data_IF_642849406251
#
_entry.id   IF_642849406251
#
_cell.length_a   1.000
_cell.length_b   1.000
_cell.length_c   1.000
_cell.angle_alpha   90.00
_cell.angle_beta   90.00
_cell.angle_gamma   90.00
#
_symmetry.space_group_name_H-M   'P 1'
#
loop_
_entity.id
_entity.type
_entity.pdbx_description
1 polymer ?
#
# COMPACT_ATOMS: atom_id res chain seq x y z
N UNK A 1 -24.45 14.52 12.99
CA UNK A 1 -24.45 14.11 12.10
C UNK A 1 -24.10 12.84 11.60
N UNK A 2 -23.99 12.06 10.78
CA UNK A 2 -23.53 10.52 10.82
C UNK A 2 -22.72 10.28 10.80
N UNK A 3 -21.70 9.02 11.66
CA UNK A 3 -20.38 8.93 11.63
C UNK A 3 -20.03 7.66 9.79
N UNK A 4 -19.45 8.21 9.36
CA UNK A 4 -19.37 7.13 8.01
C UNK A 4 -18.01 6.46 8.11
N UNK A 5 -17.77 5.31 8.43
CA UNK A 5 -16.87 4.16 8.53
C UNK A 5 -16.58 3.02 7.21
N UNK A 6 -15.67 2.44 6.83
CA UNK A 6 -15.94 1.13 6.35
C UNK A 6 -17.20 -0.05 6.49
N UNK A 7 -17.65 0.17 7.78
CA UNK A 7 -18.42 -0.75 8.03
C UNK A 7 -20.02 -0.39 7.25
N UNK A 8 -20.37 0.90 7.69
CA UNK A 8 -21.64 1.67 7.44
C UNK A 8 -20.97 2.28 5.76
N UNK A 9 -20.34 2.00 4.94
CA UNK A 9 -20.32 2.91 3.76
C UNK A 9 -21.26 2.57 2.29
N UNK A 10 -21.95 1.32 2.49
CA UNK A 10 -23.12 0.59 1.84
C UNK A 10 -24.20 1.23 2.18
N UNK A 11 -24.43 1.40 3.03
CA UNK A 11 -25.40 1.73 3.87
C UNK A 11 -25.69 3.72 3.77
N UNK A 12 -24.44 4.11 3.31
CA UNK A 12 -24.03 5.55 3.21
C UNK A 12 -24.61 5.59 1.99
N UNK A 13 -23.84 4.97 0.46
CA UNK A 13 -24.09 4.98 -0.29
C UNK A 13 -25.73 4.72 -0.69
N UNK A 14 -26.64 3.29 -0.51
CA UNK A 14 -27.62 3.23 -0.60
C UNK A 14 -28.39 3.74 -0.15
N UNK A 15 -28.63 5.11 0.72
CA UNK A 15 -29.41 6.10 1.38
C UNK A 15 -29.03 7.36 1.20
N UNK A 16 -28.28 7.73 0.12
CA UNK A 16 -27.52 8.59 -0.37
C UNK A 16 -27.43 9.65 0.86
N UNK A 17 -26.07 9.72 1.75
CA UNK A 17 -25.88 9.95 2.92
C UNK A 17 -25.14 11.36 2.37
N UNK A 18 -26.07 12.61 2.97
CA UNK A 18 -25.38 14.19 2.28
C UNK A 18 -24.07 14.01 3.37
N UNK A 19 -22.74 14.41 2.15
CA UNK A 19 -21.59 14.22 2.83
C UNK A 19 -21.46 15.38 3.98
N UNK A 20 -22.27 16.55 4.19
CA UNK A 20 -21.98 17.74 4.94
C UNK A 20 -22.55 17.43 5.93
N UNK A 21 -23.69 16.34 6.26
CA UNK A 21 -24.23 15.73 7.25
C UNK A 21 -23.34 14.36 8.24
N UNK A 22 -22.43 14.01 7.38
CA UNK A 22 -21.75 13.52 7.85
C UNK A 22 -20.56 13.83 8.79
N UNK A 23 -19.14 12.83 9.65
CA UNK A 23 -18.34 12.91 9.76
C UNK A 23 -17.45 11.12 9.56
N UNK A 24 -15.83 11.45 10.07
CA UNK A 24 -15.30 10.20 10.32
C UNK A 24 -15.24 9.79 11.59
N UNK A 25 -14.70 8.16 11.81
CA UNK A 25 -14.55 8.28 13.11
C UNK A 25 -13.46 8.27 13.89
N UNK A 26 -13.34 9.15 14.97
CA UNK A 26 -12.62 9.39 16.04
C UNK A 26 -12.57 8.36 16.99
N UNK A 27 -12.23 8.18 18.27
CA UNK A 27 -12.28 7.45 19.48
C UNK A 27 -13.49 7.27 19.44
N UNK A 28 -14.57 7.16 19.08
CA UNK A 28 -16.41 6.29 19.16
C UNK A 28 -16.22 6.12 20.87
N UNK A 29 -16.27 7.29 21.74
CA UNK A 29 -17.00 7.17 23.05
C UNK A 29 -17.93 8.04 23.60
N UNK A 30 -18.97 8.19 24.29
CA UNK A 30 -19.79 8.95 24.08
C UNK A 30 -19.44 10.39 24.60
N UNK A 31 -18.83 11.01 25.24
CA UNK A 31 -17.79 11.88 25.51
C UNK A 31 -16.91 12.54 24.20
N UNK A 32 -17.37 12.50 22.86
CA UNK A 32 -16.00 13.08 22.06
C UNK A 32 -16.59 14.45 21.44
N UNK A 33 -15.67 15.35 21.67
CA UNK A 33 -16.27 16.73 21.41
C UNK A 33 -15.46 17.14 20.17
N UNK A 34 -16.78 18.28 18.92
CA UNK A 34 -16.48 18.24 18.08
C UNK A 34 -15.49 19.45 17.83
N UNK A 35 -14.85 19.40 17.39
CA UNK A 35 -13.55 20.16 17.30
C UNK A 35 -13.89 21.18 15.46
N UNK A 36 -13.76 22.10 15.60
CA UNK A 36 -14.25 22.42 14.15
C UNK A 36 -12.97 23.89 13.74
N UNK A 37 -12.11 23.50 12.76
CA UNK A 37 -11.02 23.76 11.90
C UNK A 37 -11.11 24.74 10.87
N UNK A 38 -11.97 26.13 10.70
CA UNK A 38 -12.27 27.05 9.36
C UNK A 38 -11.77 26.15 8.26
N UNK A 39 -13.14 26.15 7.50
CA UNK A 39 -13.02 26.33 5.92
C UNK A 39 -13.24 25.11 5.26
N UNK A 40 -11.89 23.66 5.37
CA UNK A 40 -12.00 22.66 5.19
C UNK A 40 -10.90 21.84 5.93
N UNK A 41 -11.82 21.61 7.29
CA UNK A 41 -10.57 20.65 7.79
C UNK A 41 -11.71 19.64 8.53
N UNK A 42 -11.06 18.10 8.91
CA UNK A 42 -12.15 17.10 9.54
C UNK A 42 -12.36 17.32 10.54
N UNK A 43 -13.71 16.70 11.09
CA UNK A 43 -14.28 17.08 12.17
C UNK A 43 -13.58 15.98 12.91
N UNK A 44 -12.31 16.07 13.62
CA UNK A 44 -11.73 14.73 14.80
C UNK A 44 -12.39 15.63 16.27
N UNK A 45 -13.22 14.55 16.38
CA UNK A 45 -13.99 14.24 17.87
C UNK A 45 -12.32 13.98 19.39
N UNK A 46 -12.33 15.43 19.69
CA UNK A 46 -11.17 15.38 20.67
C UNK A 46 -11.82 14.97 21.77
N UNK A 47 -11.41 13.54 22.70
CA UNK A 47 -11.48 13.28 23.90
C UNK A 47 -10.72 13.87 24.74
N UNK A 48 -10.81 13.30 26.06
CA UNK A 48 -10.06 13.25 27.41
C UNK A 48 -9.60 12.10 26.95
N UNK A 49 -8.37 11.34 27.43
CA UNK A 49 -8.09 9.45 27.69
C UNK A 49 -8.48 9.46 28.42
N UNK A 50 -9.47 8.05 28.28
CA UNK A 50 -10.36 7.18 28.74
C UNK A 50 -9.30 5.91 30.21
N UNK A 51 -8.24 6.42 29.78
CA UNK A 51 -7.36 5.08 30.95
C UNK A 51 -5.55 5.76 31.06
N UNK A 52 -5.36 4.98 32.27
CA UNK A 52 -3.78 5.10 32.09
C UNK A 52 -2.81 4.82 31.01
N UNK A 53 -2.93 4.22 29.79
CA UNK A 53 -2.35 3.80 28.44
C UNK A 53 -3.05 5.14 27.42
N UNK A 54 -3.72 5.79 27.35
CA UNK A 54 -3.75 6.42 26.60
C UNK A 54 -3.46 7.95 27.23
N UNK A 55 -3.46 7.79 28.50
CA UNK A 55 -2.92 9.10 29.18
C UNK A 55 -1.31 9.27 28.84
N UNK A 56 -1.20 7.93 28.72
CA UNK A 56 0.42 7.87 28.36
C UNK A 56 1.18 8.23 27.05
N UNK A 57 0.34 7.51 25.99
CA UNK A 57 0.74 7.79 24.83
C UNK A 57 0.16 8.99 24.08
N UNK A 58 -1.06 9.20 24.20
CA UNK A 58 -1.83 10.62 23.48
C UNK A 58 -0.76 11.44 23.78
N UNK A 59 0.00 12.25 24.45
CA UNK A 59 1.11 13.11 24.46
C UNK A 59 1.78 13.11 22.89
N UNK A 60 2.37 11.57 23.14
CA UNK A 60 3.36 11.49 22.22
C UNK A 60 3.04 11.65 20.61
N UNK A 61 1.44 11.21 20.51
CA UNK A 61 0.68 11.57 18.97
C UNK A 61 0.67 13.02 18.80
N UNK A 62 0.50 13.22 17.55
CA UNK A 62 0.19 14.16 16.75
C UNK A 62 -1.64 14.46 16.44
N UNK A 63 -1.67 12.97 16.00
CA UNK A 63 -3.11 12.92 15.75
C UNK A 63 -3.27 11.94 17.02
N UNK A 64 -4.26 11.95 17.32
CA UNK A 64 -4.65 10.90 18.88
C UNK A 64 -5.02 9.48 18.13
N UNK A 65 -5.91 9.85 16.74
CA UNK A 65 -6.55 8.86 16.05
C UNK A 65 -5.32 7.55 15.84
N UNK A 66 -3.85 7.70 15.49
CA UNK A 66 -2.71 7.00 15.32
C UNK A 66 -2.60 6.38 16.53
N UNK A 67 -3.68 5.82 17.48
CA UNK A 67 -2.76 5.17 18.94
C UNK A 67 -2.84 3.58 18.14
N UNK A 68 -3.71 3.58 16.93
CA UNK A 68 -3.80 2.29 16.40
C UNK A 68 -2.11 2.13 16.11
N UNK A 69 -1.70 2.91 15.20
CA UNK A 69 -0.26 3.16 14.10
C UNK A 69 0.44 3.07 15.21
N UNK A 70 0.75 3.36 16.78
CA UNK A 70 1.19 3.25 17.70
C UNK A 70 1.91 2.19 18.23
N UNK A 71 0.20 1.20 18.36
CA UNK A 71 0.10 0.00 19.05
C UNK A 71 0.89 -1.29 18.43
N UNK A 72 0.93 -1.49 16.78
CA UNK A 72 1.69 -2.33 16.23
C UNK A 72 3.39 -2.62 16.80
N UNK A 73 4.09 -1.49 16.38
CA UNK A 73 5.12 -1.48 16.52
C UNK A 73 5.59 -1.55 18.40
N UNK A 74 4.99 -0.83 19.04
CA UNK A 74 4.81 -1.02 20.57
C UNK A 74 4.97 -2.31 20.64
N UNK A 75 4.09 -3.25 20.51
CA UNK A 75 3.58 -4.68 20.67
C UNK A 75 5.10 -5.53 20.56
N UNK A 76 5.27 -5.19 18.78
CA UNK A 76 6.74 -5.64 18.14
C UNK A 76 7.62 -5.84 18.82
N UNK A 77 8.03 -4.30 19.34
CA UNK A 77 8.78 -4.02 20.32
C UNK A 77 8.70 -4.91 21.50
N UNK A 78 7.85 -5.42 22.11
CA UNK A 78 7.79 -6.03 23.40
C UNK A 78 7.36 -7.82 23.52
N UNK A 79 7.29 -8.13 22.20
CA UNK A 79 7.40 -9.52 21.67
C UNK A 79 8.65 -9.98 20.71
N UNK A 80 8.32 -9.25 19.50
CA UNK A 80 9.69 -9.86 18.38
C UNK A 80 10.63 -9.95 18.91
N UNK A 81 11.12 -8.63 19.63
CA UNK A 81 12.75 -8.19 20.00
C UNK A 81 12.76 -9.17 21.51
N UNK A 82 12.28 -9.13 22.22
CA UNK A 82 12.92 -9.74 23.17
C UNK A 82 12.52 -11.71 23.18
N UNK A 83 11.88 -12.04 21.83
CA UNK A 83 11.61 -13.21 21.37
C UNK A 83 13.08 -13.77 20.85
N UNK A 84 13.33 -12.66 19.58
CA UNK A 84 14.49 -12.45 18.72
C UNK A 84 16.15 -12.45 19.91
N UNK A 85 16.34 -11.98 20.79
CA UNK A 85 17.07 -11.89 21.74
C UNK A 85 17.44 -13.18 22.34
N UNK A 86 16.20 -14.13 23.02
CA UNK A 86 16.02 -15.49 23.67
C UNK A 86 16.80 -16.21 22.72
N UNK A 87 16.35 -16.28 21.46
CA UNK A 87 16.63 -16.99 20.45
C UNK A 87 17.93 -17.16 20.01
N UNK A 88 18.50 -15.64 20.24
CA UNK A 88 20.03 -15.42 19.78
C UNK A 88 21.21 -15.56 20.51
N UNK A 89 20.96 -15.29 21.73
CA UNK A 89 21.63 -15.58 22.97
C UNK A 89 21.56 -17.31 23.30
N UNK A 90 20.31 -18.00 23.28
CA UNK A 90 20.38 -19.22 23.32
C UNK A 90 20.82 -19.80 22.35
N UNK A 91 22.06 -21.10 22.73
CA UNK A 91 22.14 -21.87 21.81
C UNK A 91 21.42 -22.92 21.41
N UNK A 92 20.20 -23.00 22.26
CA UNK A 92 19.32 -24.30 22.54
C UNK A 92 17.85 -23.66 22.22
N UNK A 93 17.78 -23.69 21.05
CA UNK A 93 16.44 -23.16 20.27
C UNK A 93 15.35 -23.95 20.46
N UNK A 94 14.36 -24.41 21.13
CA UNK A 94 13.30 -25.07 20.68
C UNK A 94 12.13 -24.74 19.97
N UNK A 95 12.42 -25.94 18.88
CA UNK A 95 11.05 -25.73 17.55
C UNK A 95 9.85 -24.51 18.00
N UNK A 96 8.92 -25.35 19.17
CA UNK A 96 7.84 -24.71 19.67
C UNK A 96 8.19 -23.19 19.63
N UNK A 97 9.56 -22.46 20.18
CA UNK A 97 9.93 -21.10 20.11
C UNK A 97 9.79 -20.32 18.69
N UNK A 98 10.64 -21.24 17.86
CA UNK A 98 10.70 -20.38 16.26
C UNK A 98 8.70 -20.51 16.00
N UNK A 99 8.05 -21.32 16.21
CA UNK A 99 6.66 -21.67 15.86
C UNK A 99 5.88 -20.49 16.24
N UNK A 100 5.97 -20.14 17.25
CA UNK A 100 5.43 -19.44 18.32
C UNK A 100 6.04 -17.62 18.32
N UNK A 101 7.00 -17.23 17.74
CA UNK A 101 7.97 -16.09 17.09
C UNK A 101 7.54 -16.18 15.91
N UNK A 102 7.26 -16.85 14.70
CA UNK A 102 6.84 -16.38 13.36
C UNK A 102 5.41 -16.47 13.59
N UNK A 103 4.48 -17.10 14.15
CA UNK A 103 3.18 -17.05 14.73
C UNK A 103 2.67 -15.37 15.08
N UNK A 104 3.83 -14.70 15.60
CA UNK A 104 3.28 -13.79 16.54
C UNK A 104 4.05 -12.46 15.59
N UNK A 105 4.98 -13.16 14.96
CA UNK A 105 5.28 -12.21 13.74
C UNK A 105 4.34 -12.04 12.48
N UNK A 106 3.95 -12.84 11.19
CA UNK A 106 2.70 -13.31 10.79
C UNK A 106 1.70 -12.66 11.42
N UNK A 107 0.97 -12.91 13.11
CA UNK A 107 -0.11 -12.17 13.09
C UNK A 107 -0.13 -10.41 13.20
N UNK A 108 1.10 -10.08 13.27
CA UNK A 108 1.05 -8.45 12.93
C UNK A 108 1.72 -8.27 11.84
N UNK A 109 2.44 -8.96 11.19
CA UNK A 109 3.14 -8.38 10.07
C UNK A 109 2.60 -7.20 9.00
N UNK A 110 1.02 -7.65 8.76
CA UNK A 110 0.42 -7.10 7.51
C UNK A 110 -0.37 -5.45 8.11
N UNK A 111 -0.43 -6.27 9.37
CA UNK A 111 -1.04 -4.22 10.26
C UNK A 111 0.29 -3.72 10.57
N UNK A 112 1.68 -4.42 10.85
CA UNK A 112 3.23 -3.36 10.93
C UNK A 112 3.37 -2.16 9.50
N UNK A 113 2.99 -3.11 7.97
CA UNK A 113 3.38 -2.88 7.25
C UNK A 113 2.53 -1.57 6.62
N UNK A 114 1.05 -1.37 7.18
CA UNK A 114 0.68 -0.17 7.02
C UNK A 114 0.74 0.75 7.84
N UNK A 115 1.20 0.23 9.19
CA UNK A 115 1.32 1.24 10.24
C UNK A 115 2.77 1.89 9.51
N UNK A 116 3.64 1.34 8.99
CA UNK A 116 5.12 2.09 8.39
C UNK A 116 4.48 2.83 7.32
N UNK A 117 3.59 2.34 6.38
CA UNK A 117 2.84 3.30 5.48
C UNK A 117 2.52 4.31 5.76
N UNK A 118 1.59 4.36 6.45
CA UNK A 118 1.08 5.67 7.54
C UNK A 118 1.44 6.67 8.08
N UNK A 119 2.80 5.80 8.57
CA UNK A 119 3.83 6.93 8.95
C UNK A 119 5.37 7.62 8.24
N UNK A 120 4.71 6.70 7.07
CA UNK A 120 5.74 7.34 5.93
C UNK A 120 5.27 8.21 5.30
N UNK A 121 3.84 8.43 5.12
CA UNK A 121 3.03 9.79 4.26
C UNK A 121 3.01 10.94 5.46
N UNK A 122 2.78 11.17 6.57
CA UNK A 122 2.35 11.46 7.34
C UNK A 122 3.16 11.33 8.99
N UNK A 123 3.71 12.51 9.51
CA UNK A 123 4.15 11.91 10.71
C UNK A 123 3.23 11.97 11.96
N UNK A 124 3.55 11.08 12.52
CA UNK A 124 2.62 10.50 13.29
C UNK A 124 2.71 10.97 14.85
N UNK A 125 4.53 11.16 15.32
CA UNK A 125 4.91 11.46 16.83
C UNK A 125 5.03 12.92 16.37
N UNK A 126 4.66 13.51 17.66
CA UNK A 126 5.40 14.95 17.80
C UNK A 126 6.78 14.62 17.78
N UNK A 127 7.80 13.97 18.23
CA UNK A 127 9.37 13.91 18.16
C UNK A 127 9.67 12.96 17.08
N UNK A 128 10.49 13.60 16.13
CA UNK A 128 11.10 13.21 15.07
C UNK A 128 12.22 11.87 15.48
N UNK A 129 12.79 11.60 16.64
CA UNK A 129 13.46 10.86 16.90
C UNK A 129 12.29 9.38 17.28
N UNK A 130 10.98 9.52 17.56
CA UNK A 130 10.22 8.53 17.85
C UNK A 130 9.66 7.96 16.22
N UNK A 131 9.47 9.10 15.78
CA UNK A 131 9.40 9.22 13.98
C UNK A 131 10.50 7.97 13.30
N UNK A 132 12.07 8.17 14.12
CA UNK A 132 12.48 7.31 13.10
C UNK A 132 12.71 5.47 13.73
N UNK A 133 11.98 5.58 15.26
CA UNK A 133 11.33 3.87 15.77
C UNK A 133 10.72 3.12 15.11
N UNK A 134 10.20 3.76 14.32
CA UNK A 134 8.88 2.57 13.54
C UNK A 134 9.89 1.67 11.84
N UNK A 135 10.36 2.62 11.53
CA UNK A 135 11.30 2.42 9.91
C UNK A 135 12.71 1.60 10.16
N UNK A 136 13.51 2.16 11.59
CA UNK A 136 14.53 2.04 11.69
C UNK A 136 14.69 0.69 12.92
N UNK A 137 13.91 0.84 13.83
CA UNK A 137 14.21 0.03 15.21
C UNK A 137 12.96 -1.26 14.44
N UNK A 138 11.60 -1.08 14.40
CA UNK A 138 10.67 -1.84 14.63
C UNK A 138 10.59 -2.64 13.05
N UNK A 139 11.04 -2.13 12.27
CA UNK A 139 11.27 -2.24 10.49
C UNK A 139 11.60 -4.09 10.03
N UNK A 140 12.79 -4.03 11.00
CA UNK A 140 13.78 -5.10 10.55
C UNK A 140 13.33 -6.39 11.15
N UNK A 141 12.38 -6.39 12.14
CA UNK A 141 12.08 -7.49 12.77
C UNK A 141 11.04 -8.24 11.69
N UNK A 142 10.21 -7.22 10.82
CA UNK A 142 9.22 -7.40 9.81
C UNK A 142 10.04 -7.54 8.63
N UNK A 143 11.39 -7.84 8.84
CA UNK A 143 11.69 -7.93 7.18
C UNK A 143 12.39 -6.87 6.39
N UNK A 144 12.11 -5.90 6.45
CA UNK A 144 12.38 -4.22 6.01
C UNK A 144 13.85 -3.82 6.35
N UNK A 145 14.06 -3.74 4.88
CA UNK A 145 14.91 -3.05 4.61
C UNK A 145 15.27 -1.32 5.45
N UNK A 146 17.12 -0.84 6.22
CA UNK A 146 16.52 0.30 6.73
C UNK A 146 16.36 1.41 6.02
N UNK A 147 15.22 2.39 6.14
CA UNK A 147 14.75 3.28 5.35
C UNK A 147 14.90 3.57 3.79
N UNK A 148 14.95 2.03 3.43
CA UNK A 148 14.00 1.69 2.06
C UNK A 148 12.74 1.31 1.38
N UNK A 149 12.06 1.52 2.40
CA UNK A 149 10.41 1.39 2.12
C UNK A 149 9.94 2.57 1.92
N UNK A 150 10.64 3.61 2.87
CA UNK A 150 9.80 5.22 2.34
C UNK A 150 10.70 5.65 1.12
N UNK A 151 12.03 4.98 0.82
CA UNK A 151 12.71 5.37 -0.29
C UNK A 151 11.83 4.95 -1.68
N UNK A 152 11.59 3.80 -1.92
CA UNK A 152 10.47 2.86 -2.28
C UNK A 152 9.48 3.32 -2.78
N UNK A 153 8.42 3.68 -1.77
CA UNK A 153 7.12 3.86 -1.56
C UNK A 153 6.99 5.46 -1.95
N UNK A 154 7.87 6.40 -1.23
CA UNK A 154 6.88 7.78 -1.10
C UNK A 154 7.70 8.20 -2.64
N UNK A 155 9.02 7.99 -2.25
CA UNK A 155 10.24 8.98 -3.25
C UNK A 155 10.12 8.34 -4.83
N UNK A 156 9.59 7.06 -4.77
CA UNK A 156 9.40 6.66 -6.26
C UNK A 156 8.23 6.11 -6.81
N UNK A 157 7.68 5.41 -6.03
CA UNK A 157 6.08 4.59 -6.58
C UNK A 157 5.32 5.33 -6.15
N UNK A 158 5.15 6.71 -5.08
CA UNK A 158 4.01 7.80 -5.66
C UNK A 158 4.49 8.72 -6.29
N UNK A 159 5.74 8.78 -6.38
CA UNK A 159 6.13 10.20 -7.54
C UNK A 159 5.58 9.50 -9.16
N UNK A 160 5.99 8.22 -9.29
CA UNK A 160 5.83 7.65 -10.51
C UNK A 160 4.62 6.93 -10.58
N UNK A 161 3.67 6.74 -9.97
CA UNK A 161 2.47 6.76 -10.19
C UNK A 161 2.25 5.18 -10.84
N UNK A 162 2.51 3.88 -10.73
CA UNK A 162 2.77 2.76 -11.40
C UNK A 162 3.21 3.22 -12.97
N UNK A 163 3.81 4.04 -13.28
CA UNK A 163 3.89 4.64 -14.75
C UNK A 163 5.67 3.91 -15.25
N UNK A 164 6.05 4.09 -16.46
CA UNK A 164 7.21 3.61 -16.41
C UNK A 164 8.06 4.08 -16.01
N UNK A 165 8.14 5.17 -15.30
CA UNK A 165 9.50 5.81 -14.28
C UNK A 165 9.15 4.36 -12.62
N UNK A 166 8.20 4.22 -13.06
CA UNK A 166 7.87 3.40 -11.83
C UNK A 166 8.67 1.74 -11.28
N UNK A 167 9.86 1.73 -10.67
CA UNK A 167 10.47 0.44 -11.33
C UNK A 167 9.89 -1.12 -10.46
N UNK A 168 8.37 -0.67 -9.97
CA UNK A 168 7.77 -1.52 -9.56
C UNK A 168 6.43 -1.44 -10.62
N UNK A 169 6.63 -1.05 -11.38
CA UNK A 169 5.44 -0.98 -12.03
C UNK A 169 4.83 -1.97 -12.79
N UNK A 170 3.26 -2.44 -12.68
CA UNK A 170 2.86 -3.51 -13.68
C UNK A 170 1.84 -3.23 -15.02
N UNK A 171 2.00 -2.01 -15.35
CA UNK A 171 1.67 -1.84 -16.49
C UNK A 171 2.30 -2.50 -17.96
N UNK A 172 3.26 -3.11 -17.74
CA UNK A 172 3.85 -3.63 -18.53
C UNK A 172 4.07 -5.17 -18.22
N UNK A 173 2.89 -5.35 -17.39
CA UNK A 173 2.85 -7.33 -17.18
C UNK A 173 1.40 -7.74 -17.95
N UNK A 174 1.54 -9.00 -18.16
CA UNK A 174 -0.29 -9.14 -18.32
C UNK A 174 -0.81 -9.63 -16.70
N UNK A 175 -1.64 -9.02 -15.62
CA UNK A 175 -2.05 -8.63 -14.89
C UNK A 175 -2.88 -10.07 -13.87
N UNK A 176 -3.20 -10.93 -14.33
CA UNK A 176 -3.33 -12.40 -14.69
C UNK A 176 -2.87 -13.82 -14.81
N UNK A 177 -1.67 -13.52 -15.02
CA UNK A 177 -0.63 -14.28 -15.37
C UNK A 177 0.45 -14.45 -13.87
N UNK A 178 0.13 -15.59 -13.67
CA UNK A 178 1.32 -16.00 -12.29
C UNK A 178 2.86 -16.17 -12.89
N UNK A 179 3.03 -16.53 -14.29
CA UNK A 179 4.65 -16.51 -14.50
C UNK A 179 5.03 -15.02 -14.31
N UNK A 180 4.24 -14.18 -15.18
CA UNK A 180 4.43 -12.55 -15.04
C UNK A 180 4.29 -12.28 -13.82
N UNK A 181 3.92 -12.47 -12.95
CA UNK A 181 3.65 -12.00 -11.10
C UNK A 181 5.08 -13.10 -10.86
N UNK A 182 5.54 -13.95 -11.10
CA UNK A 182 7.22 -14.09 -10.31
C UNK A 182 8.09 -13.55 -11.14
N UNK A 183 8.25 -13.14 -12.76
CA UNK A 183 9.20 -12.57 -12.94
C UNK A 183 8.83 -11.19 -12.52
N UNK A 184 8.10 -10.69 -12.09
CA UNK A 184 7.84 -8.98 -11.19
C UNK A 184 8.42 -9.34 -9.76
N UNK A 185 8.24 -10.18 -9.34
CA UNK A 185 8.35 -10.45 -7.58
C UNK A 185 10.13 -10.77 -7.79
N UNK A 186 10.52 -11.82 -8.58
CA UNK A 186 11.87 -11.99 -8.36
C UNK A 186 13.20 -11.34 -9.22
N UNK A 187 12.67 -10.22 -9.85
CA UNK A 187 13.18 -8.99 -10.15
C UNK A 187 13.59 -8.25 -8.71
N UNK A 188 12.49 -7.91 -8.67
CA UNK A 188 12.42 -7.06 -7.27
C UNK A 188 12.89 -7.61 -5.96
N UNK A 189 12.98 -8.76 -6.11
CA UNK A 189 13.40 -9.65 -5.02
C UNK A 189 14.92 -9.28 -5.01
N UNK A 190 15.52 -10.27 -6.07
CA UNK A 190 16.93 -9.85 -6.53
C UNK A 190 17.29 -8.25 -6.96
N UNK A 191 16.85 -7.50 -7.63
CA UNK A 191 17.56 -6.67 -7.99
C UNK A 191 17.41 -4.79 -7.30
N UNK A 192 16.12 -5.26 -6.66
CA UNK A 192 15.72 -3.48 -6.06
C UNK A 192 16.78 -2.89 -5.42
N UNK A 193 18.14 -4.13 -4.59
CA UNK A 193 19.39 -2.91 -4.28
C UNK A 193 20.05 -2.47 -5.40
N UNK A 194 19.60 -2.64 -6.69
CA UNK A 194 20.67 -1.85 -7.61
C UNK A 194 19.32 -0.68 -8.39
N UNK A 195 18.48 -1.22 -8.92
CA UNK A 195 16.88 -0.45 -9.59
C UNK A 195 16.68 1.22 -8.78
N UNK A 196 16.61 0.47 -7.80
CA UNK A 196 16.37 1.74 -6.53
C UNK A 196 17.32 2.73 -6.78
N UNK A 197 18.97 3.03 -6.51
CA UNK A 197 19.52 3.84 -6.42
C UNK A 197 19.93 4.32 -8.00
N UNK A 198 20.00 3.77 -8.92
CA UNK A 198 20.00 3.71 -9.79
C UNK A 198 18.68 4.56 -10.50
N UNK A 199 17.62 4.17 -10.15
CA UNK A 199 16.74 5.42 -10.49
C UNK A 199 16.35 6.88 -9.66
N UNK A 200 17.26 6.82 -8.58
CA UNK A 200 17.42 8.12 -7.93
C UNK A 200 18.49 8.90 -8.74
N UNK A 201 19.46 8.09 -9.23
CA UNK A 201 20.69 8.60 -10.11
C UNK A 201 20.35 9.05 -11.15
N UNK A 202 19.35 8.77 -11.86
CA UNK A 202 18.88 8.75 -13.52
C UNK A 202 17.85 10.23 -12.87
N UNK A 203 17.38 10.37 -11.51
CA UNK A 203 16.81 11.72 -11.44
C UNK A 203 17.32 12.88 -10.54
N UNK A 204 18.58 12.58 -10.88
CA UNK A 204 19.81 13.54 -9.94
C UNK A 204 19.02 13.64 -8.56
N UNK A 205 19.26 12.45 -8.08
CA UNK A 205 18.56 12.29 -6.55
C UNK A 205 20.14 11.66 -5.78
N UNK A 206 21.07 12.10 -6.10
CA UNK A 206 22.44 11.13 -5.64
C UNK A 206 22.35 10.71 -4.12
N UNK A 207 21.76 11.96 -3.20
CA UNK A 207 22.02 11.60 -2.14
C UNK A 207 20.61 10.37 -1.34
N UNK A 208 19.65 10.16 -2.00
CA UNK A 208 18.76 9.31 -1.90
C UNK A 208 19.31 7.71 -2.31
N UNK A 209 19.92 7.80 -3.81
CA UNK A 209 20.92 7.09 -4.11
C UNK A 209 21.92 6.22 -3.26
N UNK A 210 22.49 6.70 -2.76
CA UNK A 210 23.33 6.60 -1.24
C UNK A 210 22.68 6.11 -0.35
N UNK A 211 21.84 6.68 0.31
CA UNK A 211 20.45 6.09 1.44
C UNK A 211 20.09 5.05 0.87
N UNK A 212 19.47 4.63 -0.32
CA UNK A 212 19.01 3.45 -0.69
C UNK A 212 19.89 2.26 -0.86
N UNK A 213 20.94 2.10 -1.43
CA UNK A 213 22.00 1.13 -1.27
C UNK A 213 22.47 1.23 -0.07
N UNK A 214 22.84 1.74 0.97
CA UNK A 214 23.29 1.73 2.10
C UNK A 214 22.53 1.01 2.55
N UNK A 215 21.34 1.48 2.52
CA UNK A 215 20.07 0.69 3.38
C UNK A 215 19.91 -0.65 3.53
N UNK A 216 19.78 -0.85 1.69
CA UNK A 216 19.69 -2.32 1.45
C UNK A 216 21.03 -3.26 2.05
N UNK A 217 22.14 -2.75 1.03
CA UNK A 217 23.74 -3.30 1.28
C UNK A 217 24.18 -3.67 2.55
N UNK A 218 23.65 -2.32 3.48
CA UNK A 218 24.16 -2.33 4.91
C UNK A 218 22.60 -3.04 5.63
N UNK A 219 22.07 -3.55 5.85
CA UNK A 219 21.04 -4.79 5.90
C UNK A 219 21.72 -5.82 5.86
N UNK A 220 22.04 -5.77 4.39
CA UNK A 220 22.23 -7.63 4.06
C UNK A 220 23.22 -8.10 4.74
N UNK A 221 24.62 -6.75 4.70
CA UNK A 221 25.78 -7.12 5.57
C UNK A 221 25.84 -7.35 7.18
N UNK A 222 24.89 -6.63 7.82
CA UNK A 222 24.51 -6.62 9.07
C UNK A 222 24.03 -8.50 9.23
N UNK A 223 22.58 -8.31 8.78
CA UNK A 223 22.44 -10.01 8.75
C UNK A 223 23.26 -10.99 8.89
N UNK A 224 24.00 -10.85 7.21
CA UNK A 224 24.92 -11.95 6.83
C UNK A 224 25.86 -12.34 7.79
N UNK A 225 26.29 -11.07 8.61
CA UNK A 225 27.54 -11.32 9.43
C UNK A 225 27.19 -12.04 10.85
N UNK A 226 25.54 -11.71 11.51
CA UNK A 226 25.17 -12.08 12.19
C UNK A 226 24.73 -13.35 12.18
N UNK A 227 24.11 -13.72 11.12
CA UNK A 227 24.10 -15.74 10.61
C UNK A 227 25.53 -16.13 10.62
N UNK A 228 25.82 -15.61 9.84
CA UNK A 228 27.47 -16.54 9.66
C UNK A 228 28.14 -16.62 11.09
N UNK A 229 28.61 -15.47 11.75
CA UNK A 229 29.58 -15.67 12.57
C UNK A 229 28.74 -16.01 14.01
N UNK A 230 27.56 -15.83 14.51
CA UNK A 230 26.77 -15.86 15.58
C UNK A 230 25.97 -17.14 16.02
N UNK A 231 24.87 -16.87 14.91
CA UNK A 231 23.43 -17.75 16.06
C UNK A 231 22.95 -17.84 13.98
N UNK A 232 23.43 -18.83 13.08
CA UNK A 232 22.29 -19.01 11.72
C UNK A 232 20.81 -18.94 12.12
N UNK A 233 20.88 -19.89 12.87
CA UNK A 233 19.23 -20.20 13.98
C UNK A 233 18.41 -19.13 13.43
N UNK A 234 18.40 -18.56 15.01
CA UNK A 234 17.96 -16.93 14.89
C UNK A 234 17.80 -16.27 13.92
N UNK A 235 19.15 -15.93 13.22
CA UNK A 235 18.59 -14.96 11.98
C UNK A 235 17.85 -15.56 11.25
N UNK A 236 18.08 -16.64 10.51
CA UNK A 236 17.29 -16.86 9.63
C UNK A 236 15.82 -16.92 9.73
N UNK A 237 15.15 -17.64 11.37
CA UNK A 237 13.94 -17.47 11.40
C UNK A 237 13.40 -16.08 12.08
N UNK A 238 14.00 -15.45 12.38
CA UNK A 238 13.50 -14.14 13.33
C UNK A 238 13.97 -13.20 11.88
N UNK A 239 14.71 -13.35 10.99
CA UNK A 239 15.18 -11.91 9.53
C UNK A 239 14.82 -12.43 8.31
N UNK A 240 15.25 -13.65 7.64
CA UNK A 240 15.51 -14.15 6.59
C UNK A 240 14.27 -14.21 6.38
N UNK A 241 13.81 -15.45 6.93
CA UNK A 241 11.86 -15.83 6.77
C UNK A 241 10.48 -14.50 6.48
N UNK A 242 11.32 -13.78 7.78
CA UNK A 242 10.00 -12.65 7.53
C UNK A 242 10.52 -11.53 6.22
N UNK A 243 11.83 -11.46 6.42
CA UNK A 243 12.08 -10.46 4.91
C UNK A 243 11.36 -11.53 3.65
N UNK A 244 12.02 -12.52 3.31
CA UNK A 244 11.28 -13.19 1.94
C UNK A 244 9.59 -13.03 2.09
N UNK A 245 9.19 -12.90 3.48
CA UNK A 245 7.68 -12.75 3.61
C UNK A 245 6.87 -12.06 3.21
N UNK A 246 7.64 -10.79 3.82
CA UNK A 246 7.29 -9.08 3.70
C UNK A 246 7.62 -8.88 2.87
N UNK A 247 8.47 -9.15 1.77
CA UNK A 247 8.92 -8.54 0.05
C UNK A 247 7.72 -9.13 -1.09
N UNK A 248 7.62 -10.85 -0.05
CA UNK A 248 6.30 -11.48 -1.51
C UNK A 248 4.83 -10.44 -1.30
N UNK A 249 4.27 -10.14 0.28
CA UNK A 249 3.06 -10.01 0.61
C UNK A 249 2.92 -8.31 0.13
N UNK A 250 3.90 -7.80 0.07
CA UNK A 250 4.21 -6.04 -0.32
C UNK A 250 4.06 -6.38 -1.63
N UNK A 251 5.12 -6.86 -2.55
CA UNK A 251 4.61 -6.68 -4.17
C UNK A 251 3.36 -7.73 -4.72
N UNK A 252 2.77 -8.67 -3.88
CA UNK A 252 1.39 -9.21 -4.45
C UNK A 252 0.71 -8.25 -4.22
N UNK A 253 0.61 -7.29 -3.13
CA UNK A 253 -0.35 -6.49 -2.58
C UNK A 253 -0.25 -5.12 -4.01
N UNK A 254 0.77 -4.87 -4.07
CA UNK A 254 1.09 -4.03 -4.88
C UNK A 254 0.46 -4.21 -6.47
N UNK A 255 1.06 -5.27 -6.63
CA UNK A 255 0.24 -6.03 -7.92
C UNK A 255 -1.35 -5.96 -7.93
N UNK A 256 -1.81 -6.44 -6.90
CA UNK A 256 -3.21 -6.39 -7.01
C UNK A 256 -3.71 -4.83 -7.16
N UNK A 257 -3.35 -3.82 -5.91
CA UNK A 257 -3.35 -2.39 -6.15
C UNK A 257 -3.58 -1.80 -7.33
N UNK A 258 -2.35 -2.21 -8.49
CA UNK A 258 -2.41 -1.64 -9.79
C UNK A 258 -2.73 -2.90 -10.89
N UNK A 259 -4.02 -3.79 -10.55
CA UNK A 259 -4.03 -5.01 -11.48
C UNK A 259 -4.99 -4.46 -12.17
N UNK A 260 -5.76 -3.26 -12.58
CA UNK A 260 -7.02 -2.93 -13.61
C UNK A 260 -6.79 -1.71 -13.83
N UNK A 261 -6.01 -1.23 -14.90
CA UNK A 261 -5.57 -0.38 -15.40
C UNK A 261 -6.95 0.15 -16.56
N UNK A 262 -7.08 1.59 -16.54
CA UNK A 262 -7.90 2.00 -17.49
C UNK A 262 -7.52 1.44 -18.89
N UNK A 263 -7.90 1.15 -20.04
CA UNK A 263 -7.29 0.59 -21.37
C UNK A 263 -7.69 2.20 -21.81
N UNK A 264 -8.19 3.66 -21.80
CA UNK A 264 -7.83 4.64 -22.26
C UNK A 264 -6.69 5.73 -21.59
N UNK A 265 -6.98 5.48 -20.20
CA UNK A 265 -5.96 6.24 -19.59
C UNK A 265 -5.23 5.50 -18.14
N UNK A 266 -4.54 4.65 -19.18
CA UNK A 266 -3.37 3.81 -17.94
C UNK A 266 -2.75 4.81 -16.71
N UNK A 267 -2.01 5.64 -17.03
CA UNK A 267 -1.38 6.82 -16.73
C UNK A 267 -2.19 7.98 -15.97
N UNK A 268 -3.47 7.90 -15.60
CA UNK A 268 -4.44 8.67 -15.16
C UNK A 268 -4.28 9.31 -14.02
N UNK A 269 -3.57 8.03 -12.79
CA UNK A 269 -3.09 8.22 -11.77
C UNK A 269 -4.50 7.70 -11.21
N UNK A 270 -4.55 7.38 -9.70
CA UNK A 270 -5.27 7.20 -8.72
C UNK A 270 -6.94 5.83 -8.93
N UNK A 271 -7.95 7.12 -9.61
CA UNK A 271 -9.16 5.98 -10.25
C UNK A 271 -8.51 5.06 -11.27
N UNK A 272 -7.49 5.67 -12.23
CA UNK A 272 -7.47 4.99 -13.39
C UNK A 272 -6.82 3.95 -13.13
N UNK A 273 -5.67 3.96 -12.21
CA UNK A 273 -4.38 2.97 -11.80
C UNK A 273 -4.53 1.98 -10.88
N UNK A 274 -5.66 2.21 -9.72
CA UNK A 274 -5.55 1.77 -8.39
C UNK A 274 -7.08 1.37 -8.14
N UNK A 275 -6.95 0.48 -7.32
CA UNK A 275 -8.65 -0.13 -6.92
C UNK A 275 -8.98 0.47 -5.44
N UNK A 276 -10.25 -0.20 -5.07
CA UNK A 276 -11.02 0.45 -3.85
C UNK A 276 -11.43 -0.84 -3.23
N UNK A 277 -11.49 -0.80 -2.33
CA UNK A 277 -11.88 -1.95 -1.66
C UNK A 277 -12.61 -1.61 -0.22
N UNK A 278 -13.71 -1.97 0.06
CA UNK A 278 -14.62 -1.21 1.02
C UNK A 278 -15.57 -2.68 1.69
N UNK A 279 -16.47 -2.24 2.82
CA UNK A 279 -17.03 -3.49 3.90
C UNK A 279 -16.12 -4.52 4.06
N UNK A 280 -14.75 -4.36 4.13
CA UNK A 280 -13.77 -5.24 4.22
C UNK A 280 -12.97 -5.79 6.13
N UNK A 281 -12.98 -6.81 5.87
CA UNK A 281 -12.32 -6.77 7.30
C UNK A 281 -10.78 -6.64 7.26
N UNK A 282 -10.59 -6.76 6.19
CA UNK A 282 -8.95 -6.32 5.99
C UNK A 282 -8.52 -4.63 6.57
N UNK A 283 -9.82 -3.29 6.24
CA UNK A 283 -9.95 -2.29 6.49
C UNK A 283 -9.80 -1.98 7.53
N UNK A 284 -10.66 -2.81 8.40
CA UNK A 284 -10.61 -2.55 10.08
C UNK A 284 -9.62 -2.58 10.92
N UNK A 285 -8.46 -3.85 10.16
CA UNK A 285 -7.32 -4.16 10.69
C UNK A 285 -6.07 -3.48 10.42
N UNK A 286 -5.78 -2.95 8.82
CA UNK A 286 -4.75 -2.27 8.44
C UNK A 286 -5.35 -0.95 7.70
N UNK A 287 -6.03 0.05 8.71
CA UNK A 287 -5.65 1.53 8.79
C UNK A 287 -6.66 1.90 6.73
N UNK A 288 -7.81 1.37 6.49
CA UNK A 288 -8.60 1.47 5.40
C UNK A 288 -7.78 1.45 4.10
N UNK A 289 -6.12 0.92 4.33
CA UNK A 289 -5.72 0.73 2.95
C UNK A 289 -6.67 0.21 1.93
N UNK A 290 -7.42 -0.27 2.02
CA UNK A 290 -8.48 -1.24 0.48
C UNK A 290 -8.81 -0.01 -0.07
N UNK A 291 -8.50 1.65 0.56
CA UNK A 291 -9.50 2.38 -0.28
C UNK A 291 -8.26 3.34 -0.73
N UNK A 292 -7.24 1.96 -1.86
CA UNK A 292 -5.97 2.89 -2.42
C UNK A 292 -6.09 3.92 -3.81
N UNK A 293 -7.45 3.74 -4.21
CA UNK A 293 -7.30 4.78 -5.09
C UNK A 293 -7.94 6.43 -4.32
N UNK A 294 -8.80 6.38 -3.12
CA UNK A 294 -8.52 7.50 -2.31
C UNK A 294 -7.14 8.02 -1.72
N UNK A 295 -6.23 7.16 -1.50
CA UNK A 295 -4.80 7.16 -1.22
C UNK A 295 -3.89 7.67 -2.16
N UNK A 296 -4.23 7.07 -3.31
CA UNK A 296 -3.13 7.86 -4.60
C UNK A 296 -4.01 9.60 -4.69
N UNK A 297 -4.80 9.62 -4.60
CA UNK A 297 -5.50 11.25 -4.69
C UNK A 297 -5.20 11.77 -3.70
N UNK A 298 -5.25 11.57 -2.74
CA UNK A 298 -4.23 12.43 -1.28
C UNK A 298 -3.37 11.60 -0.52
N UNK A 299 -1.91 11.35 -0.65
CA UNK A 299 -1.45 9.99 -0.07
C UNK A 299 -1.31 10.52 1.48
N UNK A 300 -1.33 11.84 1.77
CA UNK A 300 -0.94 12.33 2.93
C UNK A 300 -2.60 12.50 4.18
N UNK A 301 -3.81 12.04 3.44
CA UNK A 301 -4.74 11.90 4.22
C UNK A 301 -5.05 11.16 5.65
N UNK A 302 -5.40 11.34 6.39
CA UNK A 302 -6.14 10.48 7.45
C UNK A 302 -6.51 9.24 7.09
N UNK A 303 -5.96 8.09 7.41
CA UNK A 303 -6.11 6.19 7.12
C UNK A 303 -7.95 6.94 7.32
N UNK A 304 -8.31 7.35 8.63
CA UNK A 304 -10.36 7.27 8.97
C UNK A 304 -10.87 8.12 8.53
N UNK A 305 -10.46 8.76 7.42
CA UNK A 305 -11.20 9.99 6.90
C UNK A 305 -11.30 9.24 4.96
N UNK A 306 -10.86 8.41 5.00
CA UNK A 306 -11.17 7.37 2.82
C UNK A 306 -12.40 7.38 2.81
N UNK A 307 -13.22 6.81 3.82
CA UNK A 307 -14.58 6.09 3.74
C UNK A 307 -15.82 7.70 3.25
N UNK A 308 -15.57 8.30 4.61
CA UNK A 308 -16.14 10.16 3.86
C UNK A 308 -15.45 10.38 2.92
N UNK A 309 -14.20 10.64 2.55
CA UNK A 309 -13.94 10.84 1.09
C UNK A 309 -14.44 10.21 -0.10
N UNK A 310 -14.87 9.25 -0.06
CA UNK A 310 -15.07 7.77 -0.87
C UNK A 310 -16.60 8.36 -1.18
N UNK A 311 -17.01 8.68 -0.64
CA UNK A 311 -18.76 9.17 -0.52
C UNK A 311 -18.35 10.50 -0.75
N UNK A 312 -17.80 11.56 -0.97
CA UNK A 312 -17.64 12.87 -0.93
C UNK A 312 -17.25 13.03 -2.88
N UNK A 313 -16.57 11.84 -3.18
CA UNK A 313 -16.08 11.75 -4.59
C UNK A 313 -16.53 10.41 -5.78
N UNK A 314 -17.67 9.96 -5.06
CA UNK A 314 -18.82 9.10 -5.56
C UNK A 314 -19.17 9.59 -7.21
N UNK A 315 -19.08 10.63 -7.79
CA UNK A 315 -19.76 10.87 -9.29
C UNK A 315 -18.00 10.90 -9.52
N UNK A 316 -17.33 10.93 -9.28
CA UNK A 316 -15.69 11.16 -10.13
C UNK A 316 -15.42 9.53 -10.36
N UNK A 317 -15.70 8.73 -9.30
CA UNK A 317 -15.53 7.00 -9.35
C UNK A 317 -16.51 6.57 -10.43
N UNK A 318 -17.63 6.82 -10.69
CA UNK A 318 -18.53 7.25 -12.10
C UNK A 318 -18.33 7.59 -13.30
N UNK A 319 -17.88 8.39 -13.04
CA UNK A 319 -17.05 9.42 -14.65
C UNK A 319 -15.54 8.65 -15.06
N UNK A 320 -14.97 8.44 -14.17
CA UNK A 320 -13.60 7.21 -14.74
C UNK A 320 -13.86 5.77 -14.41
N UNK A 321 -15.36 5.69 -13.84
CA UNK A 321 -15.65 4.04 -14.57
C UNK A 321 -14.46 3.02 -13.43
N UNK A 322 -14.44 3.72 -12.30
CA UNK A 322 -13.65 3.16 -11.22
C UNK A 322 -14.05 1.84 -10.84
N UNK A 323 -12.87 1.02 -10.90
CA UNK A 323 -13.38 -0.40 -10.13
C UNK A 323 -13.57 -0.27 -8.23
N UNK A 324 -14.39 -0.82 -7.37
CA UNK A 324 -14.65 -0.97 -6.70
C UNK A 324 -15.36 -2.49 -6.14
N UNK A 325 -14.67 -3.24 -5.21
CA UNK A 325 -14.97 -4.55 -4.86
C UNK A 325 -15.34 -4.07 -3.01
N UNK A 326 -16.53 -5.20 -3.04
CA UNK A 326 -16.74 -4.93 -1.42
C UNK A 326 -16.75 -6.54 -1.00
N UNK A 327 -16.26 -6.81 0.44
CA UNK A 327 -16.18 -8.03 1.10
C UNK A 327 -15.14 -9.04 0.90
N UNK A 328 -13.66 -8.19 0.71
CA UNK A 328 -12.80 -8.98 -0.04
C UNK A 328 -11.69 -8.75 -0.07
N UNK A 329 -10.32 -8.82 -0.06
CA UNK A 329 -8.83 -8.10 0.45
C UNK A 329 -7.68 -8.45 -0.97
N UNK A 330 -6.81 -7.60 -0.47
CA UNK A 330 -5.57 -8.11 -2.07
C UNK A 330 -5.52 -9.57 -1.97
N UNK A 331 -5.49 -10.33 -1.09
CA UNK A 331 -4.85 -11.93 -0.38
C UNK A 331 -5.66 -12.14 -1.53
N UNK A 332 -7.16 -12.47 -1.17
CA UNK A 332 -7.96 -12.73 -2.08
C UNK A 332 -8.38 -13.08 -2.94
N UNK A 333 -8.09 -11.45 -3.68
CA UNK A 333 -8.01 -11.09 -5.10
C UNK A 333 -6.75 -11.19 -5.75
N UNK A 334 -5.42 -11.79 -5.42
CA UNK A 334 -4.24 -11.76 -5.63
C UNK A 334 -4.63 -13.73 -6.19
N UNK A 335 -5.46 -14.19 -5.20
CA UNK A 335 -5.27 -15.77 -5.65
C UNK A 335 -6.60 -15.74 -6.73
N UNK A 336 -7.74 -15.11 -6.93
CA UNK A 336 -8.36 -15.26 -7.71
C UNK A 336 -7.98 -15.01 -9.29
N UNK A 337 -7.17 -13.43 -8.98
CA UNK A 337 -6.04 -13.63 -10.78
C UNK A 337 -5.08 -14.29 -11.01
N UNK A 338 -4.70 -14.85 -10.05
CA UNK A 338 -3.86 -16.32 -10.12
C UNK A 338 -4.35 -17.62 -10.58
N UNK A 339 -5.44 -17.64 -10.71
CA UNK A 339 -6.22 -18.76 -10.39
C UNK A 339 -7.41 -18.62 -12.05
N UNK A 340 -7.27 -17.58 -12.51
CA UNK A 340 -8.19 -16.55 -13.49
C UNK A 340 -9.55 -16.84 -13.24
N UNK A 341 -9.90 -16.80 -12.09
CA UNK A 341 -11.06 -17.06 -11.24
C UNK A 341 -11.84 -15.49 -11.71
N UNK A 342 -11.75 -14.74 -12.50
CA UNK A 342 -13.01 -13.64 -12.98
C UNK A 342 -14.06 -13.48 -12.73
N UNK A 343 -14.99 -14.16 -12.25
CA UNK A 343 -16.23 -14.88 -11.92
C UNK A 343 -16.16 -14.50 -10.43
N UNK A 344 -15.11 -14.43 -9.49
CA UNK A 344 -15.28 -14.61 -8.02
C UNK A 344 -15.07 -12.61 -8.15
N UNK A 345 -14.55 -12.42 -8.51
CA UNK A 345 -14.05 -10.86 -8.74
C UNK A 345 -14.81 -10.10 -9.18
N UNK A 346 -15.72 -10.60 -10.24
CA UNK A 346 -17.10 -10.06 -10.61
C UNK A 346 -18.41 -10.18 -9.37
N UNK A 347 -18.53 -10.72 -9.39
CA UNK A 347 -19.29 -11.17 -8.20
C UNK A 347 -19.45 -9.92 -6.59
N UNK A 348 -18.09 -9.40 -6.39
CA UNK A 348 -17.71 -8.91 -5.64
C UNK A 348 -17.63 -7.11 -5.91
N UNK A 349 -17.60 -7.14 -7.16
CA UNK A 349 -17.42 -5.80 -7.96
C UNK A 349 -18.91 -5.46 -8.00
N UNK A 350 -18.74 -3.56 -7.42
CA UNK A 350 -20.57 -3.21 -6.59
C UNK A 350 -20.44 -1.66 -7.81
N UNK A 351 -21.36 -1.08 -8.02
CA UNK A 351 -21.82 -0.57 -9.05
C UNK A 351 -21.67 1.15 -7.79
N UNK A 352 -21.21 2.12 -7.80
CA UNK A 352 -21.28 3.06 -6.95
C UNK A 352 -22.16 4.48 -7.64
N UNK A 353 -22.93 3.66 -8.40
CA UNK A 353 -24.27 4.41 -8.79
C UNK A 353 -24.92 4.58 -7.83
N UNK A 354 -25.88 5.48 -7.35
CA UNK A 354 -27.19 5.51 -7.00
C UNK A 354 -28.54 4.41 -7.53
N UNK A 355 -29.00 4.30 -6.34
CA UNK A 355 -30.09 2.86 -6.74
C UNK A 355 -30.58 3.95 -7.91
N UNK A 356 -30.85 3.17 -8.90
CA UNK A 356 -31.58 3.87 -10.49
C UNK A 356 -30.93 4.48 -11.10
N UNK A 357 -29.60 4.26 -11.23
CA UNK A 357 -28.79 5.45 -12.01
C UNK A 357 -28.44 4.90 -13.06
N UNK A 358 -28.06 3.30 -13.33
CA UNK A 358 -27.32 2.44 -13.82
C UNK A 358 -28.21 1.47 -14.26
N UNK A 359 -27.43 0.79 -15.71
CA UNK A 359 -27.94 -0.71 -15.73
C UNK A 359 -26.79 -1.61 -14.90
N UNK A 360 -27.29 -2.13 -14.26
CA UNK A 360 -26.13 -3.28 -13.36
C UNK A 360 -25.69 -3.69 -14.46
N UNK A 361 -24.35 -4.06 -14.27
CA UNK A 361 -23.65 -4.88 -15.43
C UNK A 361 -23.84 -6.07 -14.97
N UNK A 362 -24.09 -7.74 -16.16
CA UNK A 362 -24.06 -8.96 -15.74
C UNK A 362 -22.79 -9.40 -15.24
N UNK A 363 -22.49 -10.35 -14.47
CA UNK A 363 -21.75 -11.15 -14.05
C UNK A 363 -20.62 -11.27 -15.38
N UNK A 364 -20.93 -11.39 -16.42
CA UNK A 364 -20.38 -12.11 -17.76
C UNK A 364 -19.81 -10.50 -18.08
N UNK A 365 -20.57 -9.22 -18.45
CA UNK A 365 -19.89 -8.15 -18.18
C UNK A 365 -19.14 -7.46 -17.02
N UNK A 366 -19.46 -7.89 -16.43
CA UNK A 366 -18.13 -7.43 -15.65
C UNK A 366 -16.75 -8.54 -15.70
N UNK A 367 -16.99 -9.33 -15.55
CA UNK A 367 -15.59 -10.50 -16.41
C UNK A 367 -15.06 -9.75 -17.62
N UNK A 368 -15.63 -9.71 -18.55
CA UNK A 368 -15.08 -9.47 -20.13
C UNK A 368 -14.61 -7.81 -19.86
N UNK A 369 -15.06 -6.90 -18.27
CA UNK A 369 -14.60 -5.86 -18.31
C UNK A 369 -13.45 -5.79 -17.48
N UNK A 370 -13.20 -6.95 -16.51
CA UNK A 370 -11.92 -7.03 -15.68
C UNK A 370 -10.87 -7.59 -16.65
N UNK A 371 -10.93 -8.11 -17.63
CA UNK A 371 -10.34 -8.97 -18.63
C UNK A 371 -9.72 -7.74 -19.62
N UNK A 372 -10.26 -6.89 -19.80
CA UNK A 372 -9.93 -5.81 -20.74
C UNK A 372 -8.77 -5.03 -19.70
N UNK A 373 -8.70 -4.94 -18.34
CA UNK A 373 -8.18 -3.95 -17.87
C UNK A 373 -7.19 -4.61 -17.15
N UNK A 374 -6.90 -5.80 -17.35
CA UNK A 374 -5.42 -6.63 -17.13
C UNK A 374 -4.77 -6.41 -17.97
N UNK A 375 -5.09 -6.57 -19.01
CA UNK A 375 -4.02 -6.88 -20.67
C UNK A 375 -2.93 -5.64 -20.43
N UNK A 376 -1.55 -6.29 -20.69
CA UNK A 376 -0.32 -5.76 -20.45
C UNK A 376 -0.19 -4.48 -21.73
N UNK A 377 0.24 -3.44 -21.53
CA UNK A 377 0.59 -2.19 -22.26
C UNK A 377 1.65 -2.49 -22.89
N UNK A 378 1.63 -1.79 -24.17
CA UNK A 378 3.45 -1.75 -24.49
C UNK A 378 3.67 -0.03 -24.59
N UNK A 379 5.16 0.16 -24.90
CA UNK A 379 4.97 1.69 -25.30
C UNK A 379 4.56 2.16 -27.01
N UNK A 380 4.40 1.41 -27.62
CA UNK A 380 3.33 1.61 -28.65
C UNK A 380 1.41 1.87 -28.26
N UNK A 381 1.27 1.04 -27.48
CA UNK A 381 -0.07 1.58 -26.54
C UNK A 381 0.19 2.38 -26.38
N UNK A 382 1.07 3.26 -25.33
CA UNK A 382 1.12 4.30 -24.55
C UNK A 382 1.19 5.29 -25.61
N UNK A 383 2.14 5.48 -26.68
CA UNK A 383 2.43 6.04 -27.72
C UNK A 383 0.83 6.55 -28.31
N UNK A 384 0.33 5.38 -28.92
CA UNK A 384 -0.97 5.95 -29.48
C UNK A 384 -2.51 6.30 -28.47
N UNK A 385 -2.34 6.37 -26.85
CA UNK A 385 -3.30 6.72 -26.28
C UNK A 385 -2.41 8.32 -25.81
N UNK A 386 -1.42 8.49 -26.01
CA UNK A 386 -0.67 9.67 -25.49
C UNK A 386 0.31 10.31 -26.91
N UNK A 387 0.41 9.96 -27.61
CA UNK A 387 1.17 10.81 -28.50
C UNK A 387 2.80 10.76 -27.96
N UNK A 388 4.15 10.53 -29.16
CA UNK A 388 5.17 10.59 -28.81
C UNK A 388 5.75 11.71 -27.94
N UNK A 389 5.48 12.68 -28.57
CA UNK A 389 5.53 14.14 -28.02
C UNK A 389 5.07 14.84 -26.33
N UNK A 390 3.81 14.05 -26.19
CA UNK A 390 3.55 13.58 -24.75
C UNK A 390 4.55 12.99 -23.74
N UNK A 391 4.78 11.90 -24.19
CA UNK A 391 5.84 10.74 -23.74
C UNK A 391 7.30 11.21 -23.43
N UNK A 392 7.42 12.34 -24.40
CA UNK A 392 8.40 12.38 -24.10
C UNK A 392 8.31 13.44 -23.47
N UNK A 393 8.05 14.88 -23.42
CA UNK A 393 7.77 15.73 -22.15
C UNK A 393 7.69 15.05 -20.84
N UNK A 394 7.00 13.60 -20.57
CA UNK A 394 6.59 13.51 -19.42
C UNK A 394 7.99 12.10 -18.36
N UNK A 395 8.59 11.92 -20.03
CA UNK A 395 9.26 10.40 -19.89
C UNK A 395 11.22 10.62 -20.01
N UNK A 396 11.05 12.24 -20.73
CA UNK A 396 12.07 12.31 -21.46
C UNK A 396 12.78 11.15 -22.90
N UNK A 397 12.99 11.92 -23.79
CA UNK A 397 13.31 11.52 -25.39
C UNK A 397 13.85 9.85 -25.06
N UNK A 398 14.93 9.96 -24.05
CA UNK A 398 15.66 8.78 -24.38
C UNK A 398 14.86 7.31 -23.68
N UNK A 399 14.10 7.56 -22.74
CA UNK A 399 13.16 6.22 -21.93
C UNK A 399 12.37 5.72 -23.41
N UNK A 400 11.58 6.82 -23.68
CA UNK A 400 10.61 6.97 -24.65
C UNK A 400 10.87 6.26 -25.68
N UNK A 401 12.45 6.78 -26.53
CA UNK A 401 12.70 5.71 -27.83
C UNK A 401 13.23 4.68 -27.22
N UNK A 402 13.84 4.38 -26.25
CA UNK A 402 14.94 3.03 -25.77
C UNK A 402 13.52 1.58 -26.00
N UNK A 403 12.10 2.38 -25.09
CA UNK A 403 11.26 1.50 -25.15
C UNK A 403 10.56 1.20 -26.19
N UNK A 404 10.15 2.22 -27.10
CA UNK A 404 9.36 1.90 -28.68
C UNK A 404 10.42 1.49 -29.45
N UNK A 405 11.59 1.77 -29.56
CA UNK A 405 12.71 0.73 -30.08
C UNK A 405 12.83 -0.90 -29.74
N UNK A 406 12.59 -0.97 -28.32
CA UNK A 406 12.39 -2.42 -28.25
C UNK A 406 11.31 -3.00 -28.59
N UNK A 407 10.08 -2.72 -29.04
CA UNK A 407 8.83 -3.12 -29.53
C UNK A 407 9.03 -2.74 -31.02
N UNK A 408 10.08 -2.53 -32.07
CA UNK A 408 10.37 -2.17 -33.29
C UNK A 408 9.81 -1.38 -33.99
N UNK A 409 9.33 -0.16 -33.23
CA UNK A 409 9.08 1.31 -33.83
C UNK A 409 10.50 1.90 -34.97
N UNK A 410 9.99 2.34 -35.82
CA UNK A 410 11.23 2.62 -36.87
C UNK A 410 10.80 4.24 -37.05
N UNK A 411 10.12 4.89 -36.37
CA UNK A 411 10.14 6.20 -36.30
C UNK A 411 9.18 6.60 -37.12
N UNK A 412 8.12 7.40 -37.30
CA UNK A 412 7.04 7.94 -38.04
C UNK A 412 8.18 9.35 -38.20
N UNK A 413 7.84 10.24 -39.59
CA UNK A 413 8.36 11.13 -39.44
C UNK A 413 7.30 12.69 -38.61
#
# INVERSE_FOLDING_TARGET
MRVVDDNNIIQALNEDWAVDKTTTPGFEYPDARLVSCDGSVVKVLDREPANLYERMVFPLLRDRRDLQVWNVPFCATLTLWPSFLYMFMSNKIHPLHIALHLFACWWQITAFHLAIHVSSHRRVFKSSVLDKWIPVFCAPVFGHTVYTYYLHHIKMHHVADNSPYDISSTLFYQRDSLAGFLHYFFRFYFLAFLDLPRYFMKHNQNTRAVQAFLGELGTFAVLGYFTYYYNTMAMVWCFWVPMTASRFGMMSGNWVQHSFLDPKDPLGGGLHNSITIIESRYNLQNYNDGYHASHHLNAQRHWSEHPREFLSKRQLYLDTDAIVLKGTDYDEVFGYLMAGNYAAIANKMIDVAVPGSRKFMSVEDRVAWLQSRTKKFTWMDLERIYGVEFLVGKFGEALVKDGLKAEGWTGGK
#
